data_IF_634582624951
#
_entry.id   IF_634582624951
#
_cell.length_a   1.000
_cell.length_b   1.000
_cell.length_c   1.000
_cell.angle_alpha   90.00
_cell.angle_beta   90.00
_cell.angle_gamma   90.00
#
_symmetry.space_group_name_H-M   'P 1'
#
loop_
_entity.id
_entity.type
_entity.pdbx_description
1 polymer ?
#
# COMPACT_ATOMS: atom_id res chain seq x y z
N UNK A 1 -18.71 6.35 -21.33
CA UNK A 1 -18.13 4.58 -20.91
C UNK A 1 -17.57 5.15 -19.10
N UNK A 2 -19.16 4.52 -18.26
CA UNK A 2 -18.59 4.46 -17.02
C UNK A 2 -17.71 3.91 -17.00
N UNK A 3 -17.00 3.71 -15.75
CA UNK A 3 -15.88 3.29 -15.11
C UNK A 3 -16.27 1.55 -15.06
N UNK A 4 -15.49 0.98 -15.55
CA UNK A 4 -16.03 -0.49 -15.49
C UNK A 4 -15.98 -0.69 -13.99
N UNK A 5 -16.61 -1.07 -12.46
CA UNK A 5 -16.94 -0.96 -11.23
C UNK A 5 -17.17 -2.28 -11.52
N UNK A 6 -16.82 -3.55 -12.06
CA UNK A 6 -16.73 -4.99 -11.79
C UNK A 6 -16.26 -4.78 -10.52
N UNK A 7 -16.91 -5.90 -9.78
CA UNK A 7 -15.78 -6.51 -8.35
C UNK A 7 -14.73 -7.00 -9.03
N UNK A 8 -13.33 -6.73 -8.33
CA UNK A 8 -12.29 -7.51 -9.19
C UNK A 8 -12.13 -8.97 -7.91
N UNK A 9 -12.83 -9.84 -8.87
CA UNK A 9 -11.88 -11.00 -9.17
C UNK A 9 -11.14 -11.07 -9.71
N UNK A 10 -9.41 -11.14 -9.13
CA UNK A 10 -8.33 -11.39 -9.17
C UNK A 10 -7.82 -11.40 -11.01
N UNK A 11 -7.19 -9.99 -10.85
CA UNK A 11 -6.48 -9.88 -12.18
C UNK A 11 -5.30 -9.44 -11.62
N UNK A 12 -3.71 -10.29 -12.22
CA UNK A 12 -2.86 -9.60 -11.89
C UNK A 12 -2.26 -8.35 -11.65
N UNK A 13 -1.30 -7.91 -11.04
CA UNK A 13 -0.83 -6.55 -10.72
C UNK A 13 0.89 -6.72 -11.81
N UNK A 14 0.51 -5.98 -12.95
CA UNK A 14 1.69 -5.90 -13.68
C UNK A 14 2.48 -4.87 -12.69
N UNK A 15 3.84 -4.93 -12.98
CA UNK A 15 4.85 -4.31 -12.60
C UNK A 15 4.35 -2.63 -12.61
N UNK A 16 3.98 -2.29 -11.41
CA UNK A 16 3.79 -0.34 -12.09
C UNK A 16 5.25 0.65 -12.13
N UNK A 17 6.03 0.92 -13.13
CA UNK A 17 6.56 1.50 -13.56
C UNK A 17 6.26 2.83 -12.11
N UNK A 18 7.62 3.55 -12.00
CA UNK A 18 7.52 4.84 -10.62
C UNK A 18 6.69 5.51 -11.31
N UNK A 19 5.15 5.38 -10.90
CA UNK A 19 4.25 6.62 -11.43
C UNK A 19 4.54 7.99 -11.20
N UNK A 20 5.17 8.79 -12.36
CA UNK A 20 5.22 10.07 -12.45
C UNK A 20 4.31 10.91 -11.83
N UNK A 21 4.08 11.64 -10.95
CA UNK A 21 2.67 12.46 -10.39
C UNK A 21 2.49 13.16 -11.51
N UNK A 22 2.90 13.35 -12.62
CA UNK A 22 2.78 14.38 -13.45
C UNK A 22 2.90 13.61 -15.35
N UNK A 23 1.75 12.79 -15.74
CA UNK A 23 2.14 12.28 -17.01
C UNK A 23 2.30 13.30 -17.87
N UNK A 24 2.83 12.75 -18.83
CA UNK A 24 3.20 13.44 -20.42
C UNK A 24 1.78 14.19 -21.42
N UNK A 25 1.30 13.25 -20.34
CA UNK A 25 -0.49 13.84 -21.26
C UNK A 25 -1.35 14.87 -20.59
N UNK A 26 -0.66 14.81 -19.04
CA UNK A 26 -1.01 16.45 -18.04
C UNK A 26 -0.76 17.84 -18.84
N UNK A 27 0.25 17.88 -19.60
CA UNK A 27 1.38 19.11 -19.56
C UNK A 27 0.50 19.49 -21.50
N UNK A 28 -0.46 21.17 -20.68
CA UNK A 28 -1.31 20.98 -21.88
C UNK A 28 -0.54 22.80 -21.96
N UNK A 29 -1.13 23.42 -23.37
CA UNK A 29 -0.66 24.67 -23.69
C UNK A 29 -1.53 25.15 -23.10
N UNK A 30 -1.09 26.38 -22.42
CA UNK A 30 -1.86 27.91 -21.71
C UNK A 30 -2.67 28.16 -22.63
N UNK A 31 -2.96 29.09 -23.66
CA UNK A 31 -3.63 28.42 -24.44
C UNK A 31 -3.62 27.57 -25.75
N UNK A 32 -4.81 27.72 -26.77
CA UNK A 32 -4.76 27.13 -28.44
C UNK A 32 -3.45 28.13 -28.93
N UNK A 33 -2.51 27.36 -29.40
CA UNK A 33 -1.33 27.94 -30.23
C UNK A 33 -0.26 28.99 -29.67
N UNK A 34 0.06 28.84 -27.79
CA UNK A 34 0.57 29.39 -27.00
C UNK A 34 2.38 28.48 -27.41
N UNK A 35 3.27 28.87 -26.90
CA UNK A 35 4.56 28.07 -26.91
C UNK A 35 4.80 27.66 -25.45
N UNK A 36 3.88 28.49 -24.64
CA UNK A 36 3.55 28.83 -23.24
C UNK A 36 3.26 27.24 -22.34
N UNK A 37 3.73 26.23 -21.84
CA UNK A 37 2.90 24.63 -21.52
C UNK A 37 2.43 25.08 -20.04
N UNK A 38 1.35 24.85 -19.55
CA UNK A 38 0.91 24.29 -18.11
C UNK A 38 0.47 22.83 -17.61
N UNK A 39 0.38 22.92 -16.88
CA UNK A 39 -0.29 21.31 -15.96
C UNK A 39 -1.72 21.78 -16.42
N UNK A 40 -2.11 20.79 -16.95
CA UNK A 40 -3.64 20.14 -16.74
C UNK A 40 -4.63 20.34 -15.80
N UNK A 41 -5.69 21.59 -15.34
CA UNK A 41 -6.65 21.75 -14.50
C UNK A 41 -7.18 20.45 -13.76
N UNK A 42 -6.91 19.72 -13.23
CA UNK A 42 -7.50 18.45 -12.44
C UNK A 42 -9.13 18.62 -12.17
N UNK A 43 -9.74 17.87 -13.17
CA UNK A 43 -11.10 17.51 -13.48
C UNK A 43 -11.59 16.91 -12.34
N UNK A 44 -12.49 17.29 -10.99
CA UNK A 44 -13.12 16.62 -10.42
C UNK A 44 -13.95 15.75 -11.23
N UNK A 45 -14.48 14.01 -11.10
CA UNK A 45 -15.15 13.22 -11.22
C UNK A 45 -16.33 13.71 -12.03
N UNK A 46 -16.98 14.44 -10.71
CA UNK A 46 -18.16 15.48 -10.83
C UNK A 46 -17.91 16.18 -12.28
N UNK A 47 -17.00 17.18 -12.83
CA UNK A 47 -16.61 18.30 -13.45
C UNK A 47 -16.68 17.62 -14.42
N UNK A 48 -17.19 16.37 -14.85
CA UNK A 48 -17.58 15.62 -16.20
C UNK A 48 -18.79 16.02 -16.29
N UNK A 49 -19.28 16.46 -17.44
CA UNK A 49 -20.50 16.90 -17.41
C UNK A 49 -21.63 15.78 -18.43
N UNK A 50 -22.53 14.90 -17.73
CA UNK A 50 -23.01 13.84 -18.42
C UNK A 50 -24.07 14.28 -20.01
N UNK A 51 -23.69 13.45 -20.84
CA UNK A 51 -24.09 13.56 -22.19
C UNK A 51 -25.98 14.10 -22.05
N UNK A 52 -26.09 13.02 -21.22
CA UNK A 52 -27.69 13.91 -20.94
C UNK A 52 -28.00 13.82 -19.69
N UNK A 53 -29.10 15.06 -19.54
CA UNK A 53 -29.42 14.76 -18.02
C UNK A 53 -30.24 13.71 -17.33
N UNK A 54 -29.59 13.14 -16.37
CA UNK A 54 -30.03 11.96 -15.73
C UNK A 54 -30.14 12.18 -14.27
N UNK A 55 -31.61 11.96 -13.44
CA UNK A 55 -31.68 12.32 -12.11
C UNK A 55 -31.37 11.61 -11.54
N UNK A 56 -30.75 11.58 -10.15
CA UNK A 56 -30.43 10.46 -9.09
C UNK A 56 -31.28 10.08 -8.62
N UNK A 57 -32.60 9.88 -8.55
CA UNK A 57 -33.97 9.20 -8.44
C UNK A 57 -34.08 8.40 -9.77
N UNK A 58 -33.69 8.30 -10.83
CA UNK A 58 -33.70 7.63 -12.00
C UNK A 58 -32.80 6.76 -11.86
N UNK A 59 -31.15 6.78 -11.68
CA UNK A 59 -30.48 5.78 -11.21
C UNK A 59 -30.79 5.09 -10.39
N UNK A 60 -31.28 5.79 -8.93
CA UNK A 60 -31.86 4.63 -7.58
C UNK A 60 -33.08 4.03 -8.57
N UNK A 61 -33.83 4.22 -8.57
CA UNK A 61 -35.37 3.44 -9.55
C UNK A 61 -34.79 2.02 -10.29
N UNK A 62 -33.85 2.71 -11.39
CA UNK A 62 -33.27 1.73 -12.43
C UNK A 62 -32.65 0.47 -11.91
N UNK A 63 -31.84 0.31 -10.57
CA UNK A 63 -31.34 -0.99 -10.11
C UNK A 63 -32.37 -1.58 -9.39
N UNK A 64 -32.30 -2.95 -9.45
CA UNK A 64 -33.19 -3.95 -8.51
C UNK A 64 -31.99 -4.02 -7.23
N UNK A 65 -31.75 -3.31 -6.19
CA UNK A 65 -31.22 -3.50 -5.49
C UNK A 65 -30.22 -1.79 -5.37
N UNK A 66 -29.44 -1.78 -3.72
CA UNK A 66 -28.87 -0.31 -3.78
C UNK A 66 -27.71 0.06 -4.80
N UNK A 67 -27.75 1.45 -5.26
CA UNK A 67 -26.85 1.71 -6.09
C UNK A 67 -25.30 1.61 -5.67
N UNK A 68 -24.25 1.09 -6.34
CA UNK A 68 -22.96 0.86 -5.61
C UNK A 68 -22.58 1.83 -5.38
N UNK A 69 -21.96 1.96 -3.73
CA UNK A 69 -22.18 3.21 -3.44
C UNK A 69 -20.01 3.17 -3.30
N UNK A 70 -19.63 2.03 -3.86
CA UNK A 70 -18.24 2.03 -4.46
C UNK A 70 -17.33 2.88 -5.31
N UNK A 71 -18.40 3.44 -6.25
CA UNK A 71 -17.95 4.34 -7.23
C UNK A 71 -18.72 6.54 -7.49
N UNK A 72 -18.66 6.57 -5.61
CA UNK A 72 -18.69 7.63 -5.03
C UNK A 72 -17.80 8.10 -4.42
N UNK A 73 -17.51 9.24 -4.59
CA UNK A 73 -16.39 9.98 -3.70
C UNK A 73 -17.11 9.84 -2.08
N UNK A 74 -16.21 9.80 -1.25
CA UNK A 74 -16.63 9.71 0.07
C UNK A 74 -16.88 11.32 0.29
N UNK A 75 -17.69 11.88 0.73
CA UNK A 75 -17.86 13.81 1.18
C UNK A 75 -17.82 13.46 2.91
N UNK A 76 -16.09 14.11 2.91
CA UNK A 76 -15.92 14.51 4.22
C UNK A 76 -14.28 14.01 4.45
N UNK A 77 -13.87 14.68 5.29
CA UNK A 77 -12.51 14.30 5.81
C UNK A 77 -12.51 13.35 7.15
N UNK A 78 -11.68 11.96 6.97
CA UNK A 78 -11.61 11.03 7.74
C UNK A 78 -10.41 11.49 9.00
N UNK A 79 -11.45 11.08 9.75
CA UNK A 79 -10.35 11.52 11.28
C UNK A 79 -8.94 10.94 11.42
N UNK A 80 -8.42 9.18 10.81
CA UNK A 80 -7.30 9.28 10.00
C UNK A 80 -6.93 9.76 8.70
N UNK A 81 -6.12 10.55 8.59
CA UNK A 81 -5.84 11.37 7.21
C UNK A 81 -4.92 10.35 6.32
N UNK A 82 -5.12 8.74 6.39
CA UNK A 82 -4.57 8.30 5.21
C UNK A 82 -4.59 8.47 3.58
N UNK A 83 -5.34 8.68 3.25
CA UNK A 83 -6.02 9.57 1.67
C UNK A 83 -4.71 10.92 1.59
N UNK A 84 -3.82 11.44 2.64
CA UNK A 84 -3.14 11.83 2.51
C UNK A 84 -1.14 11.29 2.79
N UNK A 85 -0.33 11.58 2.37
CA UNK A 85 1.03 11.14 2.48
C UNK A 85 1.62 11.85 3.71
N UNK A 86 1.90 11.35 4.78
CA UNK A 86 2.92 11.85 6.47
C UNK A 86 3.74 13.25 5.27
N UNK A 87 3.97 14.34 6.03
CA UNK A 87 4.57 15.22 5.51
C UNK A 87 6.30 14.80 5.95
N UNK A 88 7.57 15.22 5.36
CA UNK A 88 8.29 14.77 5.38
C UNK A 88 9.18 15.16 7.03
N UNK A 89 8.66 16.62 7.38
CA UNK A 89 9.02 17.97 8.56
C UNK A 89 7.84 17.62 9.06
N UNK A 90 6.97 17.18 10.25
CA UNK A 90 5.99 17.89 10.63
C UNK A 90 6.47 18.77 11.69
N UNK A 91 5.29 19.80 11.35
CA UNK A 91 5.26 20.86 12.35
C UNK A 91 5.17 20.73 14.00
N UNK A 92 5.70 21.37 14.82
CA UNK A 92 5.19 20.86 15.86
C UNK A 92 4.09 21.06 16.86
N UNK A 93 3.20 22.27 15.74
CA UNK A 93 1.66 22.14 16.09
C UNK A 93 0.78 21.54 15.45
N UNK A 94 1.24 20.81 14.41
CA UNK A 94 0.65 19.48 13.45
C UNK A 94 0.12 18.23 14.81
N UNK A 95 -1.36 18.57 14.50
CA UNK A 95 -2.32 17.26 15.27
C UNK A 95 -2.74 15.99 14.39
N UNK A 96 -2.33 16.06 13.29
CA UNK A 96 -3.13 15.38 12.19
C UNK A 96 -2.51 13.70 12.38
N UNK A 97 -3.66 13.01 12.54
CA UNK A 97 -2.89 11.06 12.47
C UNK A 97 -3.08 11.41 10.80
N UNK A 98 -1.74 10.96 10.37
CA UNK A 98 -1.67 10.05 9.21
C UNK A 98 -2.06 8.92 9.05
N UNK A 99 -1.88 7.99 10.00
CA UNK A 99 -1.86 6.76 9.99
C UNK A 99 -0.86 5.83 10.11
N UNK A 100 0.23 6.88 10.30
CA UNK A 100 1.53 5.96 10.67
C UNK A 100 2.45 5.84 11.91
N UNK A 101 1.92 6.29 12.58
CA UNK A 101 1.83 6.32 13.97
C UNK A 101 1.64 4.73 14.93
N UNK A 102 2.18 4.44 15.55
CA UNK A 102 1.34 2.71 16.59
C UNK A 102 0.70 3.05 17.49
N UNK A 103 -0.56 1.70 17.96
CA UNK A 103 -1.26 2.53 18.60
C UNK A 103 -1.11 2.87 20.22
N UNK A 104 -1.93 2.80 21.13
CA UNK A 104 -1.77 2.89 22.37
C UNK A 104 -1.14 2.21 23.13
N UNK A 105 -1.09 1.12 22.92
CA UNK A 105 -0.23 -0.29 23.60
C UNK A 105 1.15 -0.16 23.01
N UNK A 106 1.86 0.30 22.07
CA UNK A 106 2.90 0.78 21.99
C UNK A 106 3.95 1.72 22.43
N UNK A 107 3.08 2.67 22.91
CA UNK A 107 3.35 3.86 24.01
C UNK A 107 3.44 3.55 25.00
N UNK A 108 2.42 2.02 25.92
CA UNK A 108 2.59 1.93 27.55
C UNK A 108 3.32 0.88 27.20
N UNK A 109 3.99 -0.08 26.64
CA UNK A 109 5.14 -0.97 26.31
C UNK A 109 5.31 -0.66 24.97
N UNK A 110 6.82 0.32 25.16
CA UNK A 110 7.89 0.31 24.40
C UNK A 110 8.33 -0.66 24.20
N UNK A 111 8.80 -1.15 22.28
CA UNK A 111 9.94 -1.99 22.53
C UNK A 111 11.08 -1.56 22.06
N UNK A 112 11.95 -2.81 22.45
CA UNK A 112 13.51 -2.24 22.45
C UNK A 112 14.19 -1.87 20.66
N UNK A 113 12.80 -2.28 19.81
CA UNK A 113 13.33 -1.17 18.76
C UNK A 113 13.01 0.07 18.63
N UNK A 114 11.89 0.55 19.55
CA UNK A 114 11.39 1.83 19.71
C UNK A 114 12.56 2.93 20.12
N UNK A 115 13.42 1.91 21.33
CA UNK A 115 14.01 2.96 21.84
C UNK A 115 15.21 3.05 20.94
N UNK A 116 15.47 2.76 19.44
CA UNK A 116 16.54 3.05 17.89
C UNK A 116 15.69 3.42 17.11
N UNK A 117 14.29 3.98 17.73
CA UNK A 117 13.30 4.81 16.15
C UNK A 117 12.85 3.93 15.16
N UNK A 118 13.07 2.77 15.62
CA UNK A 118 12.62 1.45 14.84
C UNK A 118 10.93 1.12 15.25
N UNK A 119 10.06 1.33 14.38
CA UNK A 119 8.76 1.69 14.77
C UNK A 119 8.14 0.22 13.69
N UNK A 120 7.11 -0.31 14.09
CA UNK A 120 5.63 -1.79 13.65
C UNK A 120 6.22 -1.69 11.95
N UNK A 121 5.67 -0.15 11.61
CA UNK A 121 5.62 -0.13 9.84
C UNK A 121 6.96 -0.19 8.95
N UNK A 122 8.10 -0.19 10.05
CA UNK A 122 9.40 -0.27 9.20
C UNK A 122 9.44 -1.86 9.40
N UNK A 123 9.24 -2.53 10.26
CA UNK A 123 8.98 -4.58 9.76
C UNK A 123 8.29 -4.58 8.49
N UNK A 124 7.02 -4.05 8.65
CA UNK A 124 5.88 -4.22 7.61
C UNK A 124 6.37 -3.26 6.02
N UNK A 125 7.65 -2.48 5.91
CA UNK A 125 7.44 -2.22 5.00
C UNK A 125 8.04 -3.08 3.67
N UNK A 126 8.29 -2.80 2.41
CA UNK A 126 8.14 -4.25 1.56
C UNK A 126 10.07 -3.32 1.03
N UNK A 127 10.75 -4.23 0.80
CA UNK A 127 11.75 -4.09 0.26
C UNK A 127 12.36 -5.21 -0.30
N UNK A 128 13.57 -4.62 -0.93
CA UNK A 128 14.13 -5.20 -2.21
C UNK A 128 14.60 -6.91 -1.56
N UNK A 129 15.10 -7.81 -2.19
CA UNK A 129 15.84 -8.81 -1.84
C UNK A 129 16.77 -8.69 -1.34
N UNK A 130 17.86 -7.77 -2.09
CA UNK A 130 19.24 -7.63 -1.52
C UNK A 130 19.28 -6.55 0.00
N UNK A 131 18.17 -5.64 -0.08
CA UNK A 131 18.28 -4.84 1.14
C UNK A 131 17.43 -5.94 2.48
N UNK A 132 17.17 -6.67 2.30
CA UNK A 132 16.93 -7.90 3.26
C UNK A 132 17.93 -9.12 3.70
N UNK A 133 18.73 -9.63 2.69
CA UNK A 133 19.89 -10.24 2.65
C UNK A 133 21.16 -9.62 3.74
N UNK A 134 21.20 -8.10 2.81
CA UNK A 134 22.00 -7.13 4.26
C UNK A 134 21.49 -7.12 5.25
N UNK A 135 19.78 -7.33 5.96
CA UNK A 135 19.71 -6.90 7.00
C UNK A 135 19.90 -8.61 7.85
N UNK A 136 19.78 -9.57 7.31
CA UNK A 136 19.81 -10.85 7.65
C UNK A 136 21.06 -10.80 8.27
N UNK A 137 22.10 -11.20 6.99
CA UNK A 137 23.70 -11.02 7.74
C UNK A 137 24.10 -9.87 8.16
N UNK A 138 23.29 -8.59 8.83
CA UNK A 138 24.02 -7.85 9.71
C UNK A 138 23.62 -8.61 11.08
N UNK A 139 22.49 -8.92 11.09
CA UNK A 139 21.88 -9.51 12.42
C UNK A 139 22.64 -10.98 12.59
N UNK A 140 23.84 -11.54 12.28
CA UNK A 140 24.52 -12.80 12.00
C UNK A 140 23.87 -14.11 11.67
N UNK A 141 22.52 -13.59 10.77
CA UNK A 141 21.36 -14.88 10.44
C UNK A 141 22.47 -15.33 9.18
N UNK A 142 23.35 -16.59 9.50
CA UNK A 142 24.09 -16.90 8.23
C UNK A 142 23.33 -18.07 7.41
N UNK A 143 22.65 -17.62 6.13
CA UNK A 143 21.73 -18.62 5.25
C UNK A 143 22.86 -18.84 4.12
N UNK A 144 22.73 -20.03 3.51
CA UNK A 144 23.19 -20.13 1.80
C UNK A 144 22.35 -19.47 0.80
N UNK A 145 22.45 -19.02 -0.33
CA UNK A 145 22.35 -18.22 -1.01
C UNK A 145 20.48 -19.38 -1.71
N UNK A 146 20.75 -20.69 -1.14
CA UNK A 146 19.85 -21.90 -1.64
C UNK A 146 18.74 -21.50 -0.34
N UNK A 147 19.43 -21.13 0.58
CA UNK A 147 17.93 -21.36 1.81
C UNK A 147 17.34 -20.30 1.45
N UNK A 148 18.03 -18.92 1.57
CA UNK A 148 18.18 -17.65 1.20
C UNK A 148 16.48 -17.44 0.26
N UNK A 149 16.82 -17.92 -1.06
CA UNK A 149 15.79 -18.15 -1.77
C UNK A 149 14.64 -18.82 -1.58
N UNK A 150 14.90 -20.32 -1.18
CA UNK A 150 13.40 -21.23 -0.66
C UNK A 150 12.76 -19.81 0.27
N UNK A 151 13.44 -19.02 1.19
CA UNK A 151 12.44 -18.48 2.29
C UNK A 151 11.89 -17.55 1.59
N UNK A 152 13.03 -16.94 0.73
CA UNK A 152 12.19 -15.63 0.19
C UNK A 152 10.43 -16.12 -1.02
N UNK A 153 11.02 -17.22 -1.72
CA UNK A 153 9.93 -17.63 -2.26
C UNK A 153 8.51 -18.23 -1.49
N UNK A 154 9.05 -18.71 -0.22
CA UNK A 154 7.51 -18.98 0.87
C UNK A 154 7.29 -17.46 1.64
N UNK A 155 8.37 -16.55 1.42
CA UNK A 155 7.43 -15.38 1.96
C UNK A 155 6.73 -14.78 0.85
N UNK A 156 6.99 -14.94 0.21
CA UNK A 156 6.32 -13.87 -0.98
C UNK A 156 4.95 -14.40 -1.29
N UNK A 157 5.22 -15.88 -1.68
CA UNK A 157 3.33 -16.84 -1.55
C UNK A 157 2.86 -16.18 -0.76
N UNK A 158 3.23 -15.67 0.74
CA UNK A 158 1.81 -15.62 1.92
C UNK A 158 1.40 -14.01 1.17
N UNK A 159 2.29 -13.15 0.79
CA UNK A 159 1.68 -12.10 0.51
C UNK A 159 1.07 -12.09 -0.92
N UNK A 160 0.01 -11.20 -0.88
CA UNK A 160 -0.87 -11.31 -1.90
C UNK A 160 -0.49 -10.68 -3.11
N UNK A 161 0.23 -9.61 -3.16
CA UNK A 161 1.07 -8.75 -4.23
C UNK A 161 2.50 -9.63 -4.56
N UNK A 162 2.98 -10.89 -3.59
CA UNK A 162 4.35 -11.44 -4.03
C UNK A 162 5.55 -10.53 -3.54
N UNK A 163 5.28 -9.09 -2.62
CA UNK A 163 6.35 -8.37 -2.37
C UNK A 163 6.60 -8.67 -0.75
N UNK A 164 7.77 -8.22 -0.14
CA UNK A 164 8.00 -9.29 0.73
C UNK A 164 8.63 -7.87 1.88
N UNK A 165 8.28 -8.03 2.78
CA UNK A 165 8.69 -7.37 4.40
C UNK A 165 9.80 -8.20 5.41
N UNK A 166 10.37 -7.61 6.14
CA UNK A 166 10.78 -8.63 7.38
C UNK A 166 10.08 -9.41 8.32
N UNK A 167 9.05 -9.21 8.39
CA UNK A 167 7.88 -10.02 9.39
C UNK A 167 7.55 -10.76 8.63
N UNK A 168 7.02 -11.08 7.42
CA UNK A 168 7.15 -12.24 6.40
C UNK A 168 8.03 -12.92 5.83
N UNK A 169 9.25 -12.64 6.58
CA UNK A 169 10.37 -13.23 6.19
C UNK A 169 10.74 -14.21 7.77
N UNK A 170 10.52 -13.13 8.87
CA UNK A 170 10.82 -13.81 10.38
C UNK A 170 9.66 -15.13 10.48
N UNK A 171 8.02 -14.53 9.88
CA UNK A 171 7.23 -15.87 10.02
C UNK A 171 7.17 -17.25 9.36
N UNK A 172 8.25 -16.96 8.32
CA UNK A 172 9.06 -18.04 7.25
C UNK A 172 9.58 -19.37 8.61
N UNK A 173 10.72 -18.33 8.98
CA UNK A 173 12.10 -18.68 9.60
C UNK A 173 11.70 -19.55 10.75
N UNK A 174 10.76 -18.57 11.45
CA UNK A 174 10.32 -19.55 13.11
C UNK A 174 9.26 -20.35 12.34
N UNK A 175 8.53 -20.63 11.38
CA UNK A 175 7.91 -21.84 11.11
C UNK A 175 8.77 -23.52 10.70
N UNK A 176 9.48 -22.49 9.72
CA UNK A 176 10.65 -23.86 9.44
C UNK A 176 11.65 -24.35 10.84
N UNK A 177 12.00 -23.89 11.68
CA UNK A 177 12.59 -23.85 12.87
C UNK A 177 11.30 -24.46 13.64
N UNK A 178 10.30 -24.26 13.62
CA UNK A 178 9.17 -25.01 14.72
C UNK A 178 8.86 -26.65 13.90
N UNK A 179 9.25 -26.42 12.37
CA UNK A 179 8.62 -27.76 12.08
C UNK A 179 9.93 -28.78 12.09
N UNK A 180 11.03 -28.22 12.04
CA UNK A 180 12.28 -28.81 12.22
C UNK A 180 12.52 -29.44 13.47
N UNK A 181 11.90 -29.07 14.64
CA UNK A 181 11.93 -29.36 16.27
C UNK A 181 10.83 -30.82 16.62
N UNK A 182 9.91 -30.43 15.49
CA UNK A 182 8.95 -31.38 15.18
C UNK A 182 9.03 -32.38 14.58
N UNK A 183 10.18 -32.75 13.48
CA UNK A 183 10.63 -34.12 13.09
C UNK A 183 11.90 -34.52 13.73
N UNK A 184 12.53 -33.76 14.87
CA UNK A 184 13.40 -34.35 15.87
C UNK A 184 12.82 -34.84 16.63
N UNK A 185 11.49 -34.54 17.50
CA UNK A 185 10.21 -35.17 18.70
C UNK A 185 10.06 -36.41 17.69
N UNK A 186 9.32 -36.72 16.54
CA UNK A 186 8.82 -37.74 16.07
C UNK A 186 9.90 -38.48 15.82
N UNK A 187 11.03 -38.66 15.53
CA UNK A 187 12.40 -39.44 15.44
C UNK A 187 12.88 -40.30 16.82
N UNK A 188 12.30 -39.93 18.11
CA UNK A 188 12.77 -40.55 19.05
C UNK A 188 11.73 -40.70 19.64
#
# INVERSE_FOLDING_TARGET
RMPDCAYPAVANVEESESTLLIKPEDIVFKEPGSSEKTLRTLLRPSDKVAKHHTTTSSEISAVVGAVPSLCYPIYGVPTVRSDIPAPRIRRVSDRTNYGEEGNAYSLLHPTIFAEKGVFERDFFKTRSKEEISEILCNIGVKLSEEEFENVWNLASKKHHRGEVCIENIRNVLDELQHADRLKCKSTM
#
